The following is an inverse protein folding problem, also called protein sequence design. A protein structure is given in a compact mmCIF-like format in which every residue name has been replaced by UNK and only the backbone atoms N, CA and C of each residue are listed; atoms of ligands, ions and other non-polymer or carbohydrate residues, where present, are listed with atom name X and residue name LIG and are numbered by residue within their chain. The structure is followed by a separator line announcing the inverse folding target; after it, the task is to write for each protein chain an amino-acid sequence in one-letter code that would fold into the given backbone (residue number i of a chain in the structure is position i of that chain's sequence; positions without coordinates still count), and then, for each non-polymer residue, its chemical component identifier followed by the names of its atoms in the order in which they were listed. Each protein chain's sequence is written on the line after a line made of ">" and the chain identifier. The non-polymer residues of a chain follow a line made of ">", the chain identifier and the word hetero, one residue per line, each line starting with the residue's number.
data_IF_859414952066
#
_entry.id   IF_859414952066
#
_cell.length_a   1.000
_cell.length_b   1.000
_cell.length_c   1.000
_cell.angle_alpha   90.00
_cell.angle_beta   90.00
_cell.angle_gamma   90.00
#
_symmetry.space_group_name_H-M   'P 1'
#
loop_
_entity.id
_entity.type
_entity.pdbx_description
1 polymer ?
#
# COMPACT_ATOMS: atom_id res chain seq x y z
N UNK A 1 56.87 51.70 18.14
CA UNK A 1 56.09 51.84 16.93
C UNK A 1 54.98 51.03 17.18
N UNK A 2 53.75 51.55 17.14
CA UNK A 2 52.53 50.70 17.93
C UNK A 2 51.93 50.26 16.61
N UNK A 3 51.30 49.03 16.34
CA UNK A 3 51.03 47.67 15.60
C UNK A 3 49.44 48.50 14.99
N UNK A 4 48.90 48.59 13.84
CA UNK A 4 47.81 48.82 13.25
C UNK A 4 46.64 48.04 13.62
N UNK A 5 45.75 47.38 14.71
CA UNK A 5 44.81 46.42 14.62
C UNK A 5 44.05 46.45 13.09
N UNK A 6 44.45 44.73 12.74
CA UNK A 6 44.29 44.30 11.53
C UNK A 6 42.25 44.41 11.64
N UNK A 7 41.24 44.91 10.94
CA UNK A 7 39.74 44.85 10.85
C UNK A 7 39.54 43.52 10.89
N UNK A 8 38.89 42.76 12.34
CA UNK A 8 38.37 41.24 11.99
C UNK A 8 37.21 41.19 10.58
N UNK A 9 37.55 40.19 9.95
CA UNK A 9 37.23 39.76 8.69
C UNK A 9 35.60 39.37 8.75
N UNK A 10 34.97 39.69 8.32
CA UNK A 10 33.20 39.13 8.93
C UNK A 10 33.24 37.81 8.61
N UNK A 11 33.02 36.78 9.16
CA UNK A 11 32.87 35.25 8.74
C UNK A 11 31.64 34.81 8.18
N UNK A 12 31.74 34.98 6.80
CA UNK A 12 30.26 33.98 5.92
C UNK A 12 30.21 33.40 6.44
N UNK A 13 30.51 32.37 7.10
CA UNK A 13 30.25 30.53 7.30
C UNK A 13 29.24 30.72 8.12
N UNK A 14 28.79 31.61 9.02
CA UNK A 14 27.73 31.59 9.64
C UNK A 14 26.79 31.92 9.24
N UNK A 15 26.10 32.30 8.12
CA UNK A 15 25.24 32.55 8.17
C UNK A 15 23.75 31.59 8.43
N UNK A 16 23.61 31.57 9.01
CA UNK A 16 22.33 30.63 9.63
C UNK A 16 21.13 31.36 9.43
N UNK A 17 21.22 31.96 7.86
CA UNK A 17 19.97 33.14 7.35
C UNK A 17 18.60 32.02 7.80
N UNK A 18 17.66 32.51 7.87
CA UNK A 18 16.34 32.24 8.21
C UNK A 18 15.73 31.67 6.57
N UNK A 19 15.30 30.72 6.42
CA UNK A 19 14.95 29.88 5.19
C UNK A 19 13.58 30.92 4.90
N UNK A 20 13.86 31.80 4.10
CA UNK A 20 12.50 32.84 3.47
C UNK A 20 11.89 31.82 1.91
N UNK A 21 11.07 30.82 2.31
CA UNK A 21 10.14 30.39 1.77
C UNK A 21 9.37 31.16 0.44
N UNK A 22 9.99 31.52 -0.75
CA UNK A 22 9.44 32.58 -1.17
C UNK A 22 7.88 31.72 -2.08
N UNK A 23 6.95 32.60 -1.51
CA UNK A 23 5.56 31.32 -1.99
C UNK A 23 5.33 31.70 -3.47
N UNK A 24 6.16 32.91 -4.44
CA UNK A 24 5.84 33.06 -5.76
C UNK A 24 6.76 32.28 -6.61
N UNK A 25 8.16 31.69 -5.80
CA UNK A 25 8.91 31.34 -6.84
C UNK A 25 8.57 30.06 -7.40
N UNK A 26 9.55 30.13 -9.03
CA UNK A 26 9.16 28.95 -9.59
C UNK A 26 10.39 27.64 -9.08
N UNK A 27 9.76 26.02 -8.63
CA UNK A 27 10.36 25.19 -8.72
C UNK A 27 10.75 24.25 -9.46
N UNK A 28 11.44 23.40 -9.13
CA UNK A 28 11.17 22.12 -10.19
C UNK A 28 10.44 21.03 -9.79
N UNK A 29 9.70 20.48 -10.31
CA UNK A 29 8.80 19.50 -10.05
C UNK A 29 9.60 18.02 -10.94
N UNK A 30 8.45 17.08 -10.92
CA UNK A 30 9.25 15.72 -11.65
C UNK A 30 8.83 16.09 -13.02
N UNK A 31 7.67 16.93 -13.82
CA UNK A 31 7.74 17.55 -15.08
C UNK A 31 8.46 18.51 -15.97
N UNK A 32 8.99 19.70 -14.96
CA UNK A 32 9.60 20.67 -15.44
C UNK A 32 10.28 21.38 -14.52
N UNK A 33 11.55 21.56 -14.82
CA UNK A 33 12.54 22.42 -13.95
C UNK A 33 11.78 23.71 -13.16
N UNK A 34 11.14 24.61 -13.82
CA UNK A 34 10.52 25.75 -13.54
C UNK A 34 9.08 25.64 -13.85
N UNK A 35 8.38 25.33 -12.98
CA UNK A 35 7.18 25.03 -12.39
C UNK A 35 6.90 26.11 -11.49
N UNK A 36 5.91 26.71 -11.42
CA UNK A 36 5.06 27.55 -9.89
C UNK A 36 3.41 26.41 -9.44
N UNK A 37 4.05 26.43 -8.01
CA UNK A 37 2.99 25.53 -7.81
C UNK A 37 1.65 26.14 -6.95
N UNK A 38 0.75 25.80 -8.02
CA UNK A 38 -0.33 26.85 -7.43
C UNK A 38 -1.60 26.43 -6.36
N UNK A 39 -1.70 25.30 -6.07
CA UNK A 39 -2.74 24.78 -5.33
C UNK A 39 -1.86 23.25 -4.77
N UNK A 40 -2.60 22.74 -3.59
CA UNK A 40 -2.44 21.67 -3.07
C UNK A 40 -4.20 21.00 -3.15
N UNK A 41 -4.53 20.45 -3.24
CA UNK A 41 -5.96 19.25 -3.14
C UNK A 41 -5.69 17.77 -2.48
N UNK A 42 -6.55 17.81 -1.30
CA UNK A 42 -6.20 16.24 -0.63
C UNK A 42 -8.20 15.61 -1.18
N UNK A 43 -7.93 14.51 -1.88
CA UNK A 43 -9.07 13.52 -2.17
C UNK A 43 -9.04 12.93 -1.01
N UNK A 44 -10.44 12.65 -0.55
CA UNK A 44 -10.73 11.55 0.41
C UNK A 44 -11.37 9.81 -0.63
N UNK A 45 -10.48 9.14 -0.24
CA UNK A 45 -10.73 7.51 -0.87
C UNK A 45 -11.94 6.83 0.53
N UNK A 46 -13.21 6.37 -0.12
CA UNK A 46 -13.90 5.57 0.41
C UNK A 46 -14.39 4.32 0.28
N UNK A 47 -13.82 3.53 1.08
CA UNK A 47 -14.08 1.96 1.31
C UNK A 47 -14.68 1.35 1.81
N UNK A 48 -16.12 0.55 1.29
CA UNK A 48 -16.56 -0.12 1.79
C UNK A 48 -16.55 -1.68 2.22
N UNK A 49 -16.41 -2.02 3.44
CA UNK A 49 -15.83 -3.67 3.51
C UNK A 49 -16.64 -4.68 4.10
N UNK A 50 -16.83 -5.38 3.47
CA UNK A 50 -17.70 -6.66 3.57
C UNK A 50 -16.78 -7.47 4.12
N UNK A 51 -17.60 -8.70 4.74
CA UNK A 51 -17.27 -9.92 5.13
C UNK A 51 -18.33 -10.94 4.38
N UNK A 52 -17.60 -11.86 3.58
CA UNK A 52 -18.14 -13.45 3.23
C UNK A 52 -19.01 -13.97 4.26
N UNK A 53 -20.21 -14.63 4.17
CA UNK A 53 -20.41 -15.35 5.03
C UNK A 53 -19.70 -16.79 5.44
N UNK A 54 -18.35 -16.92 3.97
CA UNK A 54 -18.20 -18.07 4.75
C UNK A 54 -16.64 -18.02 5.58
N UNK A 55 -15.93 -16.68 5.62
CA UNK A 55 -15.34 -15.95 6.48
C UNK A 55 -15.66 -15.72 7.98
N UNK A 56 -16.89 -15.50 7.79
CA UNK A 56 -18.13 -14.97 9.09
C UNK A 56 -18.16 -16.14 9.70
N UNK A 57 -18.50 -17.97 8.92
CA UNK A 57 -18.73 -18.83 9.67
C UNK A 57 -17.20 -19.17 10.23
N UNK A 58 -16.18 -19.36 9.46
CA UNK A 58 -14.68 -19.34 10.20
C UNK A 58 -14.41 -19.22 11.16
N UNK A 59 -14.66 -17.41 11.53
CA UNK A 59 -14.32 -16.85 12.22
C UNK A 59 -15.63 -16.93 13.29
N UNK A 60 -16.90 -17.75 13.60
CA UNK A 60 -17.67 -17.75 14.68
C UNK A 60 -17.44 -18.97 14.86
N UNK A 61 -17.55 -20.12 13.92
CA UNK A 61 -17.36 -21.50 14.78
C UNK A 61 -16.19 -22.47 14.08
N UNK A 62 -15.11 -21.75 14.01
CA UNK A 62 -14.18 -22.51 13.47
C UNK A 62 -13.79 -22.96 12.23
N UNK A 63 -13.27 -24.40 12.08
CA UNK A 63 -13.66 -25.65 10.94
C UNK A 63 -12.94 -26.62 11.75
N UNK A 64 -12.43 -28.03 10.69
CA UNK A 64 -12.34 -29.09 11.45
C UNK A 64 -11.35 -28.89 12.63
N UNK A 65 -10.64 -28.31 12.52
CA UNK A 65 -8.57 -28.40 13.24
C UNK A 65 -9.26 -27.27 14.39
N UNK A 66 -10.71 -26.26 14.93
CA UNK A 66 -11.04 -25.75 15.75
C UNK A 66 -11.17 -24.06 15.73
N UNK A 67 -11.15 -23.73 16.94
CA UNK A 67 -10.95 -22.12 15.95
C UNK A 67 -10.07 -21.50 15.50
N UNK A 68 -9.71 -20.83 14.82
CA UNK A 68 -8.50 -20.39 14.04
C UNK A 68 -8.24 -18.85 14.68
N UNK A 69 -7.45 -19.00 15.11
CA UNK A 69 -6.71 -17.50 15.86
C UNK A 69 -6.15 -16.72 15.22
N UNK A 70 -6.13 -15.63 15.04
CA UNK A 70 -5.21 -14.52 14.64
C UNK A 70 -6.12 -14.37 12.89
N UNK A 71 -7.34 -14.68 12.97
CA UNK A 71 -8.19 -13.78 12.13
C UNK A 71 -9.35 -12.98 12.51
N UNK A 72 -8.99 -12.30 13.46
CA UNK A 72 -9.90 -11.17 13.37
C UNK A 72 -10.47 -10.27 12.83
N UNK A 73 -11.55 -9.75 12.73
CA UNK A 73 -12.32 -8.93 12.25
C UNK A 73 -11.38 -7.78 12.07
N UNK A 74 -10.87 -6.94 13.07
CA UNK A 74 -10.10 -5.40 13.03
C UNK A 74 -8.66 -6.17 12.42
N UNK A 75 -7.96 -6.81 12.76
CA UNK A 75 -6.73 -7.52 11.98
C UNK A 75 -6.93 -7.43 10.56
N UNK A 76 -7.79 -8.24 9.72
CA UNK A 76 -8.22 -8.12 8.75
C UNK A 76 -8.55 -6.85 7.92
N UNK A 77 -9.41 -6.10 9.04
CA UNK A 77 -9.88 -4.87 8.24
C UNK A 77 -8.69 -3.75 8.28
N UNK A 78 -7.41 -3.74 8.83
CA UNK A 78 -6.80 -2.82 8.83
C UNK A 78 -5.49 -3.21 7.90
N UNK A 79 -5.63 -4.66 8.06
CA UNK A 79 -4.28 -5.40 6.32
C UNK A 79 -5.46 -4.54 5.19
N UNK A 80 -6.98 -5.07 5.14
CA UNK A 80 -7.41 -4.96 4.03
C UNK A 80 -7.46 -3.10 3.38
N UNK A 81 -7.43 -2.30 4.30
CA UNK A 81 -7.27 -0.66 3.86
C UNK A 81 -5.53 -0.85 3.90
N UNK A 82 -4.26 -1.09 4.30
CA UNK A 82 -3.12 -1.50 4.25
C UNK A 82 -2.70 -1.56 3.18
N UNK A 83 -3.03 -2.76 2.56
CA UNK A 83 -3.35 -3.43 1.62
C UNK A 83 -3.75 -2.45 -0.12
N UNK A 84 -4.58 -1.73 0.67
CA UNK A 84 -5.75 -1.23 -0.45
C UNK A 84 -4.84 -0.04 -1.35
N UNK A 85 -3.35 0.94 -0.21
CA UNK A 85 -2.70 1.95 -0.54
C UNK A 85 -1.79 1.33 -1.13
N UNK A 86 -1.09 -0.13 -1.39
CA UNK A 86 -0.23 -0.51 -1.91
C UNK A 86 -0.61 -0.94 -3.13
N UNK A 87 -2.11 -2.16 -3.54
CA UNK A 87 -2.51 -1.98 -4.75
C UNK A 87 -2.93 -0.63 -5.49
N UNK A 88 -3.41 -0.03 -5.26
CA UNK A 88 -3.59 1.93 -5.81
C UNK A 88 -1.87 2.30 -6.40
N UNK A 89 -1.13 1.75 -5.92
CA UNK A 89 0.46 2.58 -5.96
C UNK A 89 0.44 1.93 -7.26
N UNK A 90 0.40 0.15 -7.05
CA UNK A 90 0.95 -1.10 -8.35
C UNK A 90 0.03 -0.52 -9.39
N UNK A 91 -1.41 -0.31 -9.20
CA UNK A 91 -1.95 -0.13 -10.17
C UNK A 91 -2.02 0.93 -11.42
N UNK A 92 -1.37 2.20 -10.68
CA UNK A 92 -1.01 3.42 -11.20
C UNK A 92 1.16 2.97 -11.83
N UNK A 93 1.55 2.25 -10.92
CA UNK A 93 3.14 2.34 -11.42
C UNK A 93 3.43 1.02 -12.29
N UNK A 94 2.08 -0.27 -12.43
CA UNK A 94 2.01 -1.27 -13.51
C UNK A 94 1.48 -1.03 -13.93
N UNK A 95 1.12 -0.65 -15.64
CA UNK A 95 0.10 -0.77 -16.65
C UNK A 95 -0.87 -1.87 -16.97
N UNK A 96 -0.21 -2.99 -16.18
CA UNK A 96 -0.74 -4.22 -16.74
C UNK A 96 -1.50 -4.83 -15.97
N UNK A 97 -1.59 -4.14 -14.84
CA UNK A 97 -1.90 -4.40 -13.21
C UNK A 97 -3.18 -3.93 -12.79
N UNK A 98 -4.11 -4.57 -12.43
CA UNK A 98 -5.59 -4.09 -12.04
C UNK A 98 -6.03 -4.93 -11.30
N UNK A 99 -6.39 -4.39 -9.66
CA UNK A 99 -6.74 -5.42 -8.53
C UNK A 99 -8.18 -4.62 -8.73
N UNK A 100 -9.11 -4.04 -9.39
CA UNK A 100 -10.25 -3.48 -9.26
C UNK A 100 -11.35 -4.29 -10.22
N UNK A 101 -12.30 -4.41 -10.02
CA UNK A 101 -13.01 -5.05 -10.97
C UNK A 101 -14.20 -4.46 -11.17
N UNK A 102 -14.71 -3.77 -12.06
CA UNK A 102 -15.71 -2.38 -12.60
C UNK A 102 -17.02 -3.48 -12.64
N UNK A 103 -17.39 -4.66 -12.90
CA UNK A 103 -18.14 -4.83 -13.44
C UNK A 103 -18.56 -6.93 -12.74
N UNK A 104 -19.94 -6.54 -11.86
CA UNK A 104 -20.16 -8.07 -11.97
C UNK A 104 -20.04 -9.08 -12.68
N UNK A 105 -18.75 -9.78 -12.60
CA UNK A 105 -18.54 -10.66 -13.50
C UNK A 105 -18.44 -12.39 -12.72
N UNK A 106 -18.94 -13.35 -13.48
CA UNK A 106 -18.79 -14.70 -12.91
C UNK A 106 -17.55 -15.54 -12.10
N UNK A 107 -16.74 -14.83 -12.48
CA UNK A 107 -15.37 -14.62 -11.69
C UNK A 107 -14.60 -13.62 -11.87
N UNK A 108 -14.84 -12.91 -10.98
CA UNK A 108 -14.53 -11.83 -10.05
C UNK A 108 -12.73 -11.59 -10.22
N UNK A 109 -11.77 -10.87 -10.47
CA UNK A 109 -10.40 -11.36 -9.78
C UNK A 109 -10.29 -11.05 -8.62
N UNK A 110 -10.06 -11.84 -8.01
CA UNK A 110 -9.40 -12.03 -6.03
C UNK A 110 -8.25 -12.19 -6.25
N UNK A 111 -7.60 -10.95 -4.87
CA UNK A 111 -5.75 -10.61 -5.12
C UNK A 111 -5.74 -11.53 -3.29
N UNK A 112 -4.48 -12.07 -2.78
CA UNK A 112 -4.23 -12.72 -2.04
C UNK A 112 -3.22 -11.62 -1.23
N UNK A 113 -3.98 -11.22 0.09
CA UNK A 113 -3.15 -10.38 0.81
C UNK A 113 -2.30 -10.94 1.82
N UNK A 114 -0.86 -11.07 1.80
CA UNK A 114 -0.36 -11.77 2.66
C UNK A 114 0.33 -10.61 4.03
N UNK A 115 0.09 -10.81 5.38
CA UNK A 115 1.32 -10.17 5.77
C UNK A 115 1.99 -11.12 6.89
N UNK A 116 3.29 -10.36 6.61
CA UNK A 116 4.70 -11.18 7.34
C UNK A 116 4.51 -10.59 9.01
N UNK A 117 4.53 -10.76 9.79
CA UNK A 117 4.92 -10.88 10.97
C UNK A 117 5.92 -11.84 11.64
N UNK A 118 6.84 -10.82 11.75
CA UNK A 118 8.10 -11.64 12.49
C UNK A 118 8.15 -12.20 13.63
N UNK A 119 8.58 -13.67 13.43
CA UNK A 119 8.18 -15.12 14.22
C UNK A 119 6.96 -15.71 14.07
N UNK A 120 6.08 -15.43 13.69
CA UNK A 120 4.97 -16.03 13.70
C UNK A 120 4.72 -15.94 11.67
N UNK A 121 3.71 -16.98 11.69
CA UNK A 121 2.77 -17.38 10.61
C UNK A 121 2.63 -16.37 9.50
N UNK A 122 2.08 -16.59 8.48
CA UNK A 122 2.11 -14.78 7.80
C UNK A 122 0.11 -15.37 8.02
N UNK A 123 -0.36 -13.82 7.68
CA UNK A 123 -1.53 -13.83 7.84
C UNK A 123 -1.85 -13.89 6.07
N UNK A 124 -2.79 -15.20 5.41
CA UNK A 124 -3.10 -15.05 3.97
C UNK A 124 -4.54 -14.24 3.96
N UNK A 125 -5.00 -13.26 3.47
CA UNK A 125 -6.69 -12.75 3.25
C UNK A 125 -6.77 -12.62 2.12
N UNK A 126 -7.73 -13.00 1.29
CA UNK A 126 -8.69 -13.60 -0.28
C UNK A 126 -9.83 -12.40 -0.12
N UNK A 127 -8.95 -11.17 -1.15
CA UNK A 127 -10.10 -10.46 -1.42
C UNK A 127 -10.91 -9.73 -2.72
N UNK A 128 -11.63 -9.35 -3.19
CA UNK A 128 -12.08 -8.63 -3.99
C UNK A 128 -12.46 -7.31 -3.97
N UNK A 129 -11.53 -6.41 -5.05
CA UNK A 129 -12.14 -5.23 -4.77
C UNK A 129 -13.01 -4.92 -6.12
N UNK A 130 -14.36 -4.01 -5.64
CA UNK A 130 -15.40 -3.80 -6.61
C UNK A 130 -14.95 -1.92 -6.97
N UNK A 131 -15.10 -1.67 -8.15
CA UNK A 131 -15.19 0.03 -7.71
C UNK A 131 -17.16 0.42 -8.26
N UNK A 132 -17.19 1.55 -7.58
CA UNK A 132 -18.47 1.93 -6.85
C UNK A 132 -18.58 3.07 -7.71
N UNK A 133 -17.73 4.11 -7.47
CA UNK A 133 -17.68 5.17 -7.98
C UNK A 133 -16.58 6.00 -8.14
N UNK A 134 -16.44 7.27 -8.49
CA UNK A 134 -15.40 8.56 -7.98
C UNK A 134 -15.14 8.07 -6.74
N UNK A 135 -13.69 7.70 -6.17
CA UNK A 135 -13.46 8.07 -4.93
C UNK A 135 -14.24 6.62 -3.82
N UNK A 136 -14.72 5.86 -4.35
CA UNK A 136 -15.56 5.00 -3.83
C UNK A 136 -15.43 3.35 -4.48
N UNK A 137 -15.18 2.51 -3.65
CA UNK A 137 -14.79 1.17 -3.68
C UNK A 137 -15.39 0.44 -2.70
N UNK A 138 -16.06 -0.72 -3.30
CA UNK A 138 -16.21 -2.00 -2.22
C UNK A 138 -15.10 -3.25 -2.37
N UNK A 139 -14.97 -3.68 -0.97
CA UNK A 139 -13.96 -4.60 -0.76
C UNK A 139 -14.63 -5.90 -0.03
N UNK A 140 -15.17 -6.91 -0.55
CA UNK A 140 -15.21 -8.27 -0.16
C UNK A 140 -14.25 -9.18 0.32
N UNK A 141 -13.97 -9.38 1.42
CA UNK A 141 -13.18 -10.38 2.61
C UNK A 141 -13.82 -11.93 2.26
N UNK A 142 -13.35 -12.74 1.60
CA UNK A 142 -13.59 -14.01 0.96
C UNK A 142 -13.17 -15.27 2.01
N UNK A 143 -12.12 -14.74 2.63
CA UNK A 143 -11.49 -15.88 3.73
C UNK A 143 -10.13 -15.66 4.16
N UNK A 144 -10.03 -15.40 5.37
CA UNK A 144 -8.16 -15.33 6.17
C UNK A 144 -7.77 -16.76 6.71
N UNK A 145 -6.67 -16.90 6.58
CA UNK A 145 -5.64 -17.98 7.00
C UNK A 145 -4.60 -17.65 7.52
N UNK A 146 -4.15 -17.89 8.75
CA UNK A 146 -2.59 -17.74 9.13
C UNK A 146 -1.87 -18.87 9.16
N UNK A 147 -1.25 -19.24 7.56
CA UNK A 147 -0.73 -20.35 7.45
C UNK A 147 0.71 -20.34 6.63
N UNK A 148 1.45 -20.78 6.61
CA UNK A 148 2.88 -20.80 6.01
C UNK A 148 2.18 -22.06 4.74
N UNK A 149 3.22 -21.14 3.54
CA UNK A 149 2.70 -21.74 1.86
C UNK A 149 1.24 -21.39 1.67
N UNK A 150 0.63 -20.83 1.63
CA UNK A 150 -0.65 -20.89 1.07
C UNK A 150 -0.69 -20.82 -0.50
N UNK A 151 -1.76 -21.23 -1.04
CA UNK A 151 -1.11 -22.13 -2.81
C UNK A 151 -2.08 -21.19 -3.63
N UNK A 152 -1.53 -20.62 -4.46
CA UNK A 152 -2.18 -20.10 -5.15
C UNK A 152 -2.72 -19.95 -6.48
N UNK A 153 -3.87 -19.64 -7.16
CA UNK A 153 -4.30 -19.97 -8.49
C UNK A 153 -3.61 -19.79 -9.06
N UNK A 154 -3.15 -19.92 -10.71
CA UNK A 154 -2.71 -20.07 -11.82
C UNK A 154 -3.22 -18.37 -12.72
N UNK A 155 -2.66 -17.42 -12.50
CA UNK A 155 -2.40 -16.20 -13.23
C UNK A 155 -3.18 -15.07 -11.84
N UNK A 156 -3.42 -15.91 -10.44
CA UNK A 156 -3.29 -15.44 -9.32
C UNK A 156 -2.83 -13.81 -8.98
N UNK A 157 -2.92 -13.13 -8.58
CA UNK A 157 -2.06 -11.76 -7.73
C UNK A 157 -1.38 -12.05 -5.95
N UNK A 158 -0.66 -11.91 -5.76
CA UNK A 158 -0.35 -12.04 -4.19
C UNK A 158 0.41 -10.61 -4.12
N UNK A 159 -0.03 -9.70 -3.13
CA UNK A 159 0.58 -8.66 -2.36
C UNK A 159 1.39 -9.03 -0.71
N UNK A 160 2.40 -8.86 -1.11
CA UNK A 160 3.19 -9.13 0.47
C UNK A 160 3.30 -8.07 1.03
N UNK A 161 3.01 -7.70 2.41
CA UNK A 161 3.23 -6.64 2.98
C UNK A 161 4.30 -7.32 3.90
N UNK A 162 5.37 -6.51 3.86
CA UNK A 162 6.59 -6.49 4.76
C UNK A 162 6.72 -5.90 6.33
N UNK A 163 7.22 -6.22 7.09
CA UNK A 163 7.08 -5.24 8.81
C UNK A 163 7.83 -3.49 8.29
N UNK A 164 8.55 -3.64 7.20
CA UNK A 164 8.92 -2.49 7.04
C UNK A 164 8.47 -1.34 5.51
N UNK A 165 6.59 -1.48 6.43
CA UNK A 165 5.61 -0.95 5.52
C UNK A 165 6.05 -0.66 4.03
N UNK A 166 7.36 -1.99 3.26
CA UNK A 166 7.72 -2.18 1.80
C UNK A 166 6.64 -3.66 1.24
N UNK A 167 6.52 -3.56 0.06
CA UNK A 167 5.55 -4.44 -0.19
C UNK A 167 6.05 -5.12 -1.46
N UNK A 168 5.18 -6.59 -1.96
CA UNK A 168 5.82 -7.24 -2.77
C UNK A 168 5.12 -7.62 -3.83
N UNK A 169 4.65 -7.05 -5.06
CA UNK A 169 3.47 -7.88 -5.77
C UNK A 169 3.87 -8.75 -6.80
N UNK A 170 3.25 -9.87 -6.10
CA UNK A 170 4.10 -11.44 -7.36
C UNK A 170 2.58 -11.56 -8.50
N UNK A 171 3.00 -13.10 -9.17
CA UNK A 171 1.91 -13.29 -9.55
C UNK A 171 2.25 -14.74 -10.26
N UNK A 172 1.60 -15.42 -9.56
CA UNK A 172 1.65 -17.10 -10.38
C UNK A 172 1.15 -16.95 -11.63
N UNK A 173 2.03 -17.54 -12.70
CA UNK A 173 1.98 -18.18 -13.80
C UNK A 173 2.75 -19.10 -14.47
N UNK A 174 1.91 -20.30 -15.20
CA UNK A 174 2.05 -21.64 -15.57
C UNK A 174 2.97 -21.96 -14.29
N UNK A 175 2.77 -21.82 -13.15
CA UNK A 175 3.28 -22.74 -11.71
C UNK A 175 4.32 -21.83 -11.63
N UNK A 176 4.96 -20.65 -11.90
CA UNK A 176 5.82 -19.90 -11.19
C UNK A 176 5.64 -18.92 -11.04
N UNK A 177 6.22 -18.34 -9.67
CA UNK A 177 5.91 -17.27 -9.33
C UNK A 177 7.06 -16.08 -10.23
N UNK A 178 6.04 -15.21 -10.40
CA UNK A 178 6.54 -13.70 -11.20
C UNK A 178 6.94 -12.77 -10.27
N UNK A 179 7.47 -11.97 -9.90
CA UNK A 179 7.52 -10.56 -9.34
C UNK A 179 6.96 -9.24 -10.68
N UNK A 180 5.99 -9.02 -9.97
CA UNK A 180 5.45 -8.09 -10.85
C UNK A 180 5.51 -6.87 -10.42
N UNK A 181 6.06 -6.60 -9.15
CA UNK A 181 7.49 -4.92 -8.66
C UNK A 181 7.05 -5.11 -7.28
N UNK A 182 7.87 -4.22 -7.21
CA UNK A 182 8.47 -3.83 -5.63
C UNK A 182 7.92 -2.42 -5.57
N UNK A 183 8.13 -1.74 -4.19
CA UNK A 183 7.65 -0.48 -3.53
C UNK A 183 8.27 -0.40 -2.28
N UNK A 184 9.57 0.14 -2.86
CA UNK A 184 11.04 0.53 -1.76
C UNK A 184 10.40 2.05 -1.20
N UNK A 185 10.69 2.30 0.13
CA UNK A 185 11.05 3.96 0.33
C UNK A 185 12.02 4.84 -0.35
#
# INVERSE_FOLDING_TARGET
>A
MQSKNKRKRIDYSSKVGEVVVDVEAFVKNKSSENAKKISTTAEHIEIDIYFDKHYFDRQQHGDQEGKRDGIESDTVKSLLVEAGRHLFYYSIKNKTFSFVNFEVVPRPERIVLTKEVEGELPLNVVAEYHYLGLNKFEVTLKTAMKIGGFKLSDGQYQLILHPDETSTLIRLEKAKMLLVSECTH
#
